data_IF_191269715704
#
_entry.id   IF_191269715704
#
_cell.length_a   1.000
_cell.length_b   1.000
_cell.length_c   1.000
_cell.angle_alpha   90.00
_cell.angle_beta   90.00
_cell.angle_gamma   90.00
#
_symmetry.space_group_name_H-M   'P 1'
#
loop_
_entity.id
_entity.type
_entity.pdbx_description
1 polymer ?
#
# COMPACT_ATOMS: atom_id res chain seq x y z
N UNK A 1 -13.52 -16.33 -7.49
CA UNK A 1 -13.51 -15.86 -6.12
C UNK A 1 -12.25 -15.29 -6.24
N UNK A 2 -12.26 -14.02 -6.27
CA UNK A 2 -11.07 -13.11 -5.73
C UNK A 2 -10.53 -12.91 -4.50
N UNK A 3 -8.94 -13.66 -3.96
CA UNK A 3 -8.17 -13.43 -2.66
C UNK A 3 -8.77 -12.38 -1.83
N UNK A 4 -9.67 -11.07 -2.34
CA UNK A 4 -9.72 -9.58 -1.89
C UNK A 4 -11.18 -9.19 -2.10
N UNK A 5 -11.99 -10.20 -2.42
CA UNK A 5 -13.44 -9.82 -2.37
C UNK A 5 -14.08 -9.41 -1.09
N UNK A 6 -14.96 -8.18 -0.80
CA UNK A 6 -15.32 -7.93 0.00
C UNK A 6 -14.60 -7.08 1.34
N UNK A 7 -13.11 -7.08 0.96
CA UNK A 7 -11.87 -6.73 2.00
C UNK A 7 -12.18 -5.70 1.86
N UNK A 8 -12.05 -5.06 3.23
CA UNK A 8 -11.57 -3.31 3.40
C UNK A 8 -10.61 -3.28 4.25
N UNK A 9 -9.63 -1.97 4.19
CA UNK A 9 -8.54 -1.70 5.09
C UNK A 9 -8.45 -0.32 5.31
N UNK A 10 -8.07 0.21 6.81
CA UNK A 10 -7.94 1.39 7.15
C UNK A 10 -6.40 1.69 7.51
N UNK A 11 -6.12 2.82 7.75
CA UNK A 11 -4.28 3.26 8.02
C UNK A 11 -4.83 3.73 9.02
N UNK A 12 -3.88 3.50 10.09
CA UNK A 12 -3.86 3.83 11.32
C UNK A 12 -3.08 5.03 11.76
N UNK A 13 -3.32 6.37 12.10
CA UNK A 13 -2.69 7.28 12.19
C UNK A 13 -2.17 7.88 13.41
N UNK A 14 -1.75 8.98 13.96
CA UNK A 14 -1.63 9.82 14.78
C UNK A 14 -2.67 10.44 15.97
N UNK A 15 -3.53 10.58 14.26
CA UNK A 15 -4.86 11.53 14.76
C UNK A 15 -5.90 10.26 14.99
N UNK A 16 -6.17 8.88 14.69
CA UNK A 16 -6.90 8.11 14.51
C UNK A 16 -6.74 7.27 13.15
N UNK A 17 -8.04 6.60 13.37
CA UNK A 17 -7.92 5.50 11.77
C UNK A 17 -8.82 6.20 10.57
N UNK A 18 -8.13 6.32 9.29
CA UNK A 18 -8.28 6.84 8.15
C UNK A 18 -9.85 5.71 7.67
N UNK A 19 -10.74 6.82 6.99
CA UNK A 19 -11.96 5.71 6.26
C UNK A 19 -11.35 4.50 5.72
N UNK A 20 -12.63 3.44 5.80
CA UNK A 20 -12.01 2.74 5.38
C UNK A 20 -12.28 2.63 3.60
N UNK A 21 -11.17 1.69 2.94
CA UNK A 21 -10.90 1.57 1.62
C UNK A 21 -10.70 0.16 1.12
N UNK A 22 -11.89 -0.25 -0.14
CA UNK A 22 -12.00 -1.73 -0.57
C UNK A 22 -10.14 -2.12 -1.52
N UNK A 23 -9.71 -3.44 -0.80
CA UNK A 23 -8.74 -4.07 -1.49
C UNK A 23 -9.04 -4.27 -1.87
N UNK A 24 -8.27 -4.21 -3.76
CA UNK A 24 -8.22 -4.82 -4.60
C UNK A 24 -7.00 -5.83 -5.15
N UNK A 25 -5.94 -5.10 -3.97
CA UNK A 25 -4.63 -6.24 -4.38
C UNK A 25 -3.55 -6.03 -2.99
N UNK A 26 -2.87 -7.47 -2.93
CA UNK A 26 -2.39 -7.34 -1.84
C UNK A 26 -0.79 -8.79 -2.31
N UNK A 27 -0.15 -9.21 -1.35
CA UNK A 27 0.58 -10.19 -0.89
C UNK A 27 0.39 -11.28 -0.76
N UNK A 28 0.80 -12.95 -1.33
CA UNK A 28 0.64 -14.18 0.03
C UNK A 28 1.09 -14.40 1.23
N UNK A 29 0.41 -14.25 2.40
CA UNK A 29 1.24 -14.57 3.61
C UNK A 29 1.74 -15.48 3.56
N UNK A 30 2.99 -15.75 4.26
CA UNK A 30 3.53 -16.90 4.46
C UNK A 30 4.62 -17.40 2.26
N UNK A 31 4.35 -16.82 1.62
CA UNK A 31 5.28 -16.95 0.14
C UNK A 31 6.54 -15.99 0.79
N UNK A 32 7.32 -16.72 0.42
CA UNK A 32 8.78 -16.25 0.26
C UNK A 32 9.29 -15.08 -0.10
N UNK A 33 8.29 -14.97 -1.64
CA UNK A 33 9.11 -13.77 -2.48
C UNK A 33 8.12 -12.50 -2.37
N UNK A 34 7.09 -12.43 -0.98
CA UNK A 34 6.00 -11.77 -0.73
C UNK A 34 6.83 -10.14 -0.40
N UNK A 35 7.70 -10.46 0.96
CA UNK A 35 8.80 -9.54 1.07
C UNK A 35 9.02 -8.65 0.42
N UNK A 36 9.64 -9.40 -0.78
CA UNK A 36 10.57 -8.79 -1.65
C UNK A 36 9.76 -8.10 -2.66
N UNK A 37 8.30 -8.46 -3.29
CA UNK A 37 7.65 -8.11 -3.68
C UNK A 37 6.83 -6.21 -3.22
N UNK A 38 6.31 -6.68 -1.78
CA UNK A 38 6.04 -5.52 -0.96
C UNK A 38 7.27 -4.47 -0.77
N UNK A 39 8.81 -4.71 -0.70
CA UNK A 39 9.34 -3.56 -0.65
C UNK A 39 9.70 -3.20 -2.33
N UNK A 40 9.80 -3.67 -3.55
CA UNK A 40 9.82 -3.00 -4.19
C UNK A 40 8.73 -2.34 -5.15
N UNK A 41 7.25 -2.80 -4.71
CA UNK A 41 5.96 -1.77 -4.46
C UNK A 41 6.21 -0.65 -3.91
N UNK A 42 6.59 -0.86 -2.67
CA UNK A 42 6.68 0.24 -1.96
C UNK A 42 7.62 1.52 -1.97
N UNK A 43 8.96 0.92 -2.39
CA UNK A 43 10.05 1.91 -2.98
C UNK A 43 9.57 2.51 -4.28
N UNK A 44 8.80 2.30 -5.47
CA UNK A 44 8.01 2.92 -6.23
C UNK A 44 6.79 4.02 -5.59
N UNK A 45 6.43 3.39 -4.72
CA UNK A 45 5.24 4.34 -4.10
C UNK A 45 6.13 5.93 -3.39
N UNK A 46 6.49 5.48 -2.81
CA UNK A 46 7.69 6.35 -1.99
C UNK A 46 8.45 7.41 -3.28
N UNK A 47 9.01 6.93 -3.95
CA UNK A 47 9.75 7.39 -5.06
C UNK A 47 8.35 8.19 -5.78
N UNK A 48 7.57 8.13 -6.45
CA UNK A 48 6.74 8.77 -6.85
C UNK A 48 6.10 9.60 -6.28
N UNK A 49 5.77 9.79 -4.63
CA UNK A 49 4.86 10.86 -3.39
C UNK A 49 6.89 11.76 -3.46
N UNK A 50 7.80 11.51 -3.60
CA UNK A 50 8.45 12.46 -3.37
C UNK A 50 8.98 13.15 -5.01
N UNK A 51 8.62 12.68 -5.49
CA UNK A 51 9.11 13.52 -7.17
C UNK A 51 8.33 14.59 -7.41
N UNK A 52 7.03 14.59 -6.44
CA UNK A 52 6.06 15.59 -6.85
C UNK A 52 6.63 17.57 -5.71
N UNK A 53 7.12 16.98 -5.15
CA UNK A 53 8.13 18.12 -4.49
C UNK A 53 9.40 18.60 -5.26
N UNK A 54 9.63 18.43 -6.44
CA UNK A 54 10.20 18.89 -7.11
C UNK A 54 10.02 19.94 -8.21
N UNK A 55 8.83 20.63 -8.20
CA UNK A 55 7.81 21.30 -9.41
C UNK A 55 7.89 23.12 -8.36
N UNK A 56 8.26 23.10 -7.39
CA UNK A 56 8.07 24.00 -6.66
C UNK A 56 9.55 24.81 -6.09
N UNK A 57 10.40 24.92 -6.96
CA UNK A 57 11.60 26.22 -6.71
C UNK A 57 12.32 26.98 -8.45
#
# INVERSE_FOLDING_TARGET
>A
MTLYQDSQSTVRTTEGMTDWFSITSGVRQGCVLSPLLFIAYMDKITQESNSDNDEIN
#
